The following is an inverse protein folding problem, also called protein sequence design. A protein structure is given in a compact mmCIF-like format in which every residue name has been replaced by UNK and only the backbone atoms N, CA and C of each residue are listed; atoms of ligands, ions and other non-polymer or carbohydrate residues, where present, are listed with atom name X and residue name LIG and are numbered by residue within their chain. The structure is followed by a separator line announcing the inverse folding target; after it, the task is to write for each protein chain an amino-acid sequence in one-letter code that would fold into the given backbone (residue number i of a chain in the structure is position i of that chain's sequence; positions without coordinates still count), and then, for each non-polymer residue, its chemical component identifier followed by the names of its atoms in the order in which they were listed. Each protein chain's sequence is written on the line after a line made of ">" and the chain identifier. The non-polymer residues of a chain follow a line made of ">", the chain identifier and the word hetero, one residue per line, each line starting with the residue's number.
data_IF_570199293394
#
_entry.id   IF_570199293394
#
_cell.length_a   1.000
_cell.length_b   1.000
_cell.length_c   1.000
_cell.angle_alpha   90.00
_cell.angle_beta   90.00
_cell.angle_gamma   90.00
#
_symmetry.space_group_name_H-M   'P 1'
#
loop_
_entity.id
_entity.type
_entity.pdbx_description
1 polymer ?
#
# COMPACT_ATOMS: atom_id res chain seq x y z
N UNK A 1 2.52 7.06 9.94
CA UNK A 1 2.78 6.01 9.28
C UNK A 1 0.94 5.51 10.32
N UNK A 2 -0.05 4.77 9.70
CA UNK A 2 -0.97 4.65 10.47
C UNK A 2 -0.74 2.81 10.80
N UNK A 3 -1.35 2.00 11.62
CA UNK A 3 -1.36 0.48 11.76
C UNK A 3 -2.36 0.11 10.93
N UNK A 4 -2.27 -0.85 10.14
CA UNK A 4 -3.16 -1.50 9.55
C UNK A 4 -3.82 -2.59 10.33
N UNK A 5 -5.09 -2.41 10.60
CA UNK A 5 -6.25 -3.53 11.44
C UNK A 5 -5.74 -4.95 10.71
N UNK A 6 -5.09 -5.26 9.42
CA UNK A 6 -5.45 -6.63 8.93
C UNK A 6 -6.32 -7.48 9.98
N UNK A 7 -7.57 -7.03 9.36
CA UNK A 7 -9.04 -7.83 9.66
C UNK A 7 -8.82 -9.44 9.28
N UNK A 8 -7.83 -9.81 8.19
CA UNK A 8 -7.72 -11.19 7.07
C UNK A 8 -6.78 -11.93 7.87
N UNK A 9 -5.72 -11.30 9.08
CA UNK A 9 -5.09 -11.98 9.44
C UNK A 9 -4.14 -12.69 8.25
N UNK A 10 -4.25 -12.51 7.12
CA UNK A 10 -3.10 -12.89 5.89
C UNK A 10 -2.74 -11.44 5.20
N UNK A 11 -2.75 -10.76 5.70
CA UNK A 11 -2.11 -9.29 4.77
C UNK A 11 -1.00 -9.11 5.30
N UNK A 12 -0.23 -8.68 4.20
CA UNK A 12 1.40 -8.74 4.34
C UNK A 12 2.03 -7.35 4.67
N UNK A 13 0.91 -6.35 4.79
CA UNK A 13 0.86 -4.94 5.59
C UNK A 13 0.82 -4.54 6.96
N UNK A 14 1.82 -4.18 7.46
CA UNK A 14 1.95 -3.51 8.45
C UNK A 14 1.23 -2.40 8.90
N UNK A 15 1.79 -1.59 8.02
CA UNK A 15 1.60 -0.07 8.35
C UNK A 15 1.29 0.81 6.85
N UNK A 16 0.72 1.62 6.99
CA UNK A 16 0.32 2.47 5.87
C UNK A 16 0.76 4.30 5.93
N UNK A 17 0.77 4.87 4.88
CA UNK A 17 0.74 6.43 5.38
C UNK A 17 0.27 6.53 3.94
N UNK A 18 -1.08 7.36 3.91
CA UNK A 18 -1.62 8.70 3.12
C UNK A 18 -1.12 9.61 2.80
N UNK A 19 -0.03 10.15 2.14
CA UNK A 19 0.15 11.67 2.05
C UNK A 19 -0.18 12.26 0.75
N UNK A 20 -0.71 13.53 0.32
CA UNK A 20 -1.10 14.19 -0.38
C UNK A 20 -0.86 13.77 -2.41
N UNK A 21 0.63 13.14 -2.43
CA UNK A 21 0.97 12.69 -3.24
C UNK A 21 1.41 11.63 -3.68
N UNK A 22 1.30 10.80 -2.57
CA UNK A 22 2.38 9.61 -2.26
C UNK A 22 1.21 8.63 -1.29
N UNK A 23 1.79 7.08 -1.79
CA UNK A 23 1.04 6.21 -0.44
C UNK A 23 2.33 5.32 -0.43
N UNK A 24 2.95 5.39 1.40
CA UNK A 24 3.84 4.70 1.59
C UNK A 24 3.38 3.57 2.16
N UNK A 25 3.50 2.15 1.91
CA UNK A 25 3.18 0.84 2.46
C UNK A 25 4.47 0.31 3.25
N UNK A 26 3.89 -0.02 4.42
CA UNK A 26 5.03 -1.25 5.13
C UNK A 26 4.89 -2.58 5.61
N UNK A 27 5.59 -3.17 4.64
CA UNK A 27 5.49 -4.92 5.16
C UNK A 27 5.80 -5.36 6.24
N UNK A 28 5.31 -6.24 6.91
CA UNK A 28 5.12 -6.83 7.95
C UNK A 28 7.46 -7.35 7.66
N UNK A 29 7.54 -7.78 6.31
CA UNK A 29 8.83 -8.36 6.01
C UNK A 29 9.83 -7.22 5.81
N UNK A 30 9.60 -5.67 6.87
CA UNK A 30 10.01 -4.54 6.94
C UNK A 30 10.40 -3.92 5.62
N UNK A 31 9.73 -4.28 4.72
CA UNK A 31 10.19 -3.98 3.36
C UNK A 31 9.38 -2.74 3.14
N UNK A 32 9.12 -1.73 2.43
CA UNK A 32 8.77 -0.09 2.31
C UNK A 32 8.50 0.33 0.94
N UNK A 33 7.33 0.15 0.41
CA UNK A 33 7.51 0.89 -1.21
C UNK A 33 6.00 2.08 -0.94
N UNK A 34 6.89 2.86 -2.05
CA UNK A 34 5.81 4.12 -2.28
C UNK A 34 5.59 4.40 -3.44
N UNK A 35 4.13 4.37 -3.39
CA UNK A 35 3.38 4.50 -4.37
C UNK A 35 3.04 6.23 -4.51
N UNK A 36 3.22 6.99 -5.77
CA UNK A 36 2.89 7.58 -6.18
C UNK A 36 1.81 8.24 -6.79
N UNK A 37 1.37 9.47 -7.17
CA UNK A 37 0.20 8.97 -8.49
C UNK A 37 0.37 9.14 -9.66
N UNK A 38 2.05 9.78 -9.77
CA UNK A 38 2.76 9.68 -11.29
C UNK A 38 3.17 8.46 -11.91
N UNK A 39 3.24 7.33 -10.73
CA UNK A 39 4.38 5.56 -10.75
C UNK A 39 2.59 4.72 -11.11
N UNK A 40 1.95 4.99 -9.89
CA UNK A 40 1.09 3.78 -9.39
C UNK A 40 -0.45 4.36 -10.02
N UNK A 41 -0.99 5.73 -10.70
CA UNK A 41 -1.74 6.06 -11.11
C UNK A 41 -2.58 6.63 -10.15
N UNK A 42 -3.49 7.84 -10.25
CA UNK A 42 -4.51 8.01 -9.42
C UNK A 42 -5.81 7.19 -8.69
N UNK A 43 -6.19 6.29 -9.94
CA UNK A 43 -6.87 4.87 -9.41
C UNK A 43 -6.77 3.89 -8.50
N UNK A 44 -5.32 3.79 -8.82
CA UNK A 44 -4.79 2.61 -8.40
C UNK A 44 -4.65 3.38 -6.34
N UNK A 45 -3.73 4.84 -6.81
CA UNK A 45 -3.65 5.25 -5.09
C UNK A 45 -4.96 5.81 -4.42
N UNK A 46 -6.58 6.04 -5.28
CA UNK A 46 -7.82 5.39 -4.77
C UNK A 46 -7.67 4.74 -4.05
N UNK A 47 -7.72 3.14 -4.98
CA UNK A 47 -8.09 2.17 -4.43
C UNK A 47 -7.17 1.64 -3.41
N UNK A 48 -5.86 2.05 -2.89
CA UNK A 48 -5.35 1.58 -1.91
C UNK A 48 -5.58 2.68 -0.99
N UNK A 49 -6.22 4.13 -0.86
CA UNK A 49 -6.93 4.54 0.09
C UNK A 49 -8.12 3.67 0.77
N UNK A 50 -8.84 3.35 -0.09
CA UNK A 50 -10.05 2.30 -0.01
C UNK A 50 -9.74 0.97 0.97
N UNK A 51 -8.79 0.16 0.44
CA UNK A 51 -8.74 -0.81 1.12
C UNK A 51 -7.57 -0.98 2.58
N UNK A 52 -6.78 0.10 2.37
CA UNK A 52 -6.24 0.66 3.80
C UNK A 52 -7.26 0.91 4.69
N UNK A 53 -8.30 1.95 4.51
CA UNK A 53 -9.33 2.21 5.69
C UNK A 53 -10.12 0.66 5.74
N UNK A 54 -10.58 0.15 4.88
CA UNK A 54 -11.25 -1.09 4.81
C UNK A 54 -10.21 -2.37 5.83
N UNK A 55 -9.27 -1.96 6.13
CA UNK A 55 -8.29 -2.81 6.76
C UNK A 55 -8.11 -4.13 6.37
N UNK A 56 -8.60 -4.88 4.48
CA UNK A 56 -8.28 -6.29 4.48
C UNK A 56 -8.17 -6.06 3.22
N UNK A 57 -7.25 -6.62 2.39
CA UNK A 57 -7.19 -6.96 0.77
C UNK A 57 -5.70 -5.99 0.08
N UNK A 58 -5.27 -5.06 0.86
CA UNK A 58 -4.23 -4.16 0.13
C UNK A 58 -3.12 -4.58 0.09
N UNK A 59 -2.60 -5.47 0.76
CA UNK A 59 -1.16 -6.52 0.45
C UNK A 59 -1.26 -7.17 -0.88
N UNK A 60 -2.37 -8.23 -1.12
CA UNK A 60 -3.35 -9.06 -2.65
C UNK A 60 -3.12 -7.97 -3.73
N UNK A 61 -3.63 -6.74 -3.27
CA UNK A 61 -4.12 -6.23 -4.55
C UNK A 61 -2.64 -5.25 -4.88
N UNK A 62 -1.94 -5.35 -4.15
CA UNK A 62 -0.08 -4.17 -3.96
C UNK A 62 0.55 -5.60 -4.94
N UNK A 63 0.95 -6.97 -4.54
CA UNK A 63 1.09 -7.66 -5.15
C UNK A 63 0.84 -8.21 -6.66
N UNK A 64 -0.81 -8.11 -7.01
CA UNK A 64 -1.13 -8.39 -8.30
C UNK A 64 -1.55 -7.24 -9.22
N UNK A 65 -2.15 -5.86 -8.87
CA UNK A 65 -1.74 -4.84 -9.48
C UNK A 65 -0.70 -3.59 -9.78
N UNK A 66 0.22 -3.75 -8.60
CA UNK A 66 1.19 -2.68 -7.69
C UNK A 66 2.61 -3.48 -8.09
N UNK A 67 2.85 -4.84 -8.65
CA UNK A 67 4.04 -5.23 -8.83
C UNK A 67 5.13 -4.68 -9.39
N UNK A 68 4.76 -3.73 -10.77
CA UNK A 68 5.50 -3.08 -11.49
C UNK A 68 5.36 -1.48 -11.60
N UNK A 69 4.50 -1.28 -11.06
CA UNK A 69 3.71 0.09 -10.47
C UNK A 69 4.40 1.37 -9.56
N UNK A 70 5.12 0.75 -8.73
CA UNK A 70 5.92 1.39 -7.49
C UNK A 70 6.89 1.97 -8.06
N UNK A 71 6.86 3.27 -7.37
CA UNK A 71 7.70 4.62 -7.41
C UNK A 71 8.95 4.28 -7.22
N UNK A 72 9.09 3.47 -6.04
CA UNK A 72 10.43 3.22 -5.78
C UNK A 72 10.62 1.99 -4.58
N UNK A 73 10.88 1.27 -4.54
CA UNK A 73 11.19 0.23 -3.35
C UNK A 73 12.65 1.38 -2.56
N UNK A 74 12.03 1.50 -1.39
CA UNK A 74 12.81 2.12 -0.35
C UNK A 74 13.81 1.34 0.66
N UNK A 75 13.71 -0.16 0.67
CA UNK A 75 14.82 -1.34 1.44
C UNK A 75 14.33 -2.39 0.35
#
# INVERSE_FOLDING_TARGET
>A
MKHYQNLSGKSTVAMYELAKDFVTVRFTNQSVFRYSNQSAGMDNVRQMKTLALAGKGLGTFIETKLKDLYARKVR
#
